data_IF_304836679011
#
_entry.id   IF_304836679011
#
_cell.length_a   1.000
_cell.length_b   1.000
_cell.length_c   1.000
_cell.angle_alpha   90.00
_cell.angle_beta   90.00
_cell.angle_gamma   90.00
#
_symmetry.space_group_name_H-M   'P 1'
#
loop_
_entity.id
_entity.type
_entity.pdbx_description
1 polymer ?
#
# COMPACT_ATOMS: atom_id res chain seq x y z
N UNK A 1 15.42 -9.98 -3.18
CA UNK A 1 15.79 -9.64 -5.09
C UNK A 1 16.62 -8.71 -5.47
N UNK A 2 17.61 -8.50 -5.76
CA UNK A 2 18.48 -8.11 -6.69
C UNK A 2 18.52 -7.77 -7.67
N UNK A 3 17.60 -8.83 -8.43
CA UNK A 3 17.86 -9.00 -10.10
C UNK A 3 17.28 -7.45 -10.99
N UNK A 4 17.74 -6.97 -11.31
CA UNK A 4 17.41 -5.61 -12.03
C UNK A 4 16.41 -5.74 -12.98
N UNK A 5 16.03 -7.07 -14.04
CA UNK A 5 14.61 -7.47 -14.58
C UNK A 5 13.46 -7.65 -13.56
N UNK A 6 13.55 -8.06 -12.40
CA UNK A 6 12.29 -9.09 -11.87
C UNK A 6 11.94 -7.88 -11.03
N UNK A 7 12.91 -6.53 -10.66
CA UNK A 7 12.34 -5.64 -10.11
C UNK A 7 11.20 -4.36 -11.18
N UNK A 8 11.99 -4.22 -12.11
CA UNK A 8 11.44 -3.63 -13.04
C UNK A 8 10.18 -3.84 -13.69
N UNK A 9 9.22 -5.12 -13.54
CA UNK A 9 8.19 -6.04 -13.28
C UNK A 9 7.80 -5.62 -11.95
N UNK A 10 7.95 -6.15 -10.76
CA UNK A 10 7.53 -6.20 -9.58
C UNK A 10 7.05 -5.07 -9.02
N UNK A 11 8.36 -3.79 -9.44
CA UNK A 11 8.19 -2.48 -8.03
C UNK A 11 6.55 -1.82 -9.02
N UNK A 12 6.08 -1.96 -10.30
CA UNK A 12 5.14 -0.86 -10.66
C UNK A 12 3.51 -2.04 -10.23
N UNK A 13 4.08 -3.26 -10.46
CA UNK A 13 3.47 -4.17 -9.86
C UNK A 13 2.52 -4.31 -8.63
N UNK A 14 3.75 -3.67 -7.51
CA UNK A 14 3.55 -3.78 -6.14
C UNK A 14 2.70 -2.38 -5.89
N UNK A 15 2.72 -1.53 -6.55
CA UNK A 15 2.79 0.21 -6.44
C UNK A 15 1.04 -0.24 -7.10
N UNK A 16 0.57 -1.00 -7.18
CA UNK A 16 -1.20 -0.96 -8.89
C UNK A 16 -0.59 -0.53 -9.75
N UNK A 17 0.47 0.20 -10.33
CA UNK A 17 1.01 1.21 -11.43
C UNK A 17 0.83 0.47 -12.59
N UNK A 18 1.52 1.04 -13.67
CA UNK A 18 1.50 0.06 -15.51
C UNK A 18 2.85 0.32 -14.85
N UNK A 19 3.82 -0.25 -15.98
CA UNK A 19 5.02 -0.46 -16.71
C UNK A 19 5.76 0.41 -17.45
N UNK A 20 6.69 1.07 -17.26
CA UNK A 20 7.25 2.29 -18.10
C UNK A 20 7.53 1.40 -19.85
N UNK A 21 7.26 2.52 -20.46
CA UNK A 21 7.48 1.74 -22.33
C UNK A 21 8.91 1.36 -22.85
N UNK A 22 9.83 1.54 -21.13
CA UNK A 22 11.15 0.72 -21.61
C UNK A 22 11.20 -0.53 -21.19
N UNK A 23 10.02 -1.26 -20.11
CA UNK A 23 10.14 -2.54 -19.77
C UNK A 23 10.27 -3.56 -21.41
N UNK A 24 11.15 -4.22 -21.40
CA UNK A 24 11.33 -4.88 -22.40
C UNK A 24 10.43 -6.50 -22.68
N UNK A 25 9.88 -6.92 -23.37
CA UNK A 25 9.34 -8.05 -23.58
C UNK A 25 10.14 -9.29 -22.85
N UNK A 26 11.36 -9.14 -23.21
CA UNK A 26 12.19 -10.31 -22.79
C UNK A 26 12.20 -10.07 -20.57
N UNK A 27 12.00 -8.86 -20.46
CA UNK A 27 12.10 -8.43 -18.96
C UNK A 27 10.39 -9.27 -18.46
N UNK A 28 9.36 -9.14 -19.04
CA UNK A 28 8.74 -9.99 -19.20
C UNK A 28 8.26 -11.46 -19.12
N UNK A 29 9.21 -12.04 -19.94
CA UNK A 29 9.18 -13.34 -20.71
C UNK A 29 10.15 -14.01 -19.70
N UNK A 30 11.15 -13.13 -18.79
CA UNK A 30 11.95 -13.78 -17.50
C UNK A 30 11.02 -13.85 -16.59
N UNK A 31 10.53 -13.14 -16.16
CA UNK A 31 9.65 -12.96 -14.66
C UNK A 31 8.07 -14.22 -14.87
N UNK A 32 7.98 -14.21 -16.18
CA UNK A 32 7.02 -15.35 -16.47
C UNK A 32 7.58 -17.08 -16.28
N UNK A 33 8.89 -17.02 -17.23
CA UNK A 33 9.71 -17.86 -16.90
C UNK A 33 10.13 -18.46 -15.39
N UNK A 34 10.56 -17.61 -14.61
CA UNK A 34 10.54 -17.99 -13.29
C UNK A 34 9.54 -18.12 -12.78
N UNK A 35 8.24 -18.09 -13.02
CA UNK A 35 6.95 -18.61 -12.71
C UNK A 35 6.73 -17.04 -11.65
N UNK A 36 6.93 -16.40 -11.21
CA UNK A 36 6.96 -15.32 -10.59
C UNK A 36 5.49 -14.37 -10.64
N UNK A 37 5.36 -13.95 -11.88
CA UNK A 37 4.42 -13.30 -12.70
C UNK A 37 3.64 -14.25 -13.51
N UNK A 38 2.50 -13.98 -14.22
CA UNK A 38 1.66 -14.71 -15.10
C UNK A 38 0.56 -13.82 -15.68
N UNK A 39 0.23 -14.03 -16.46
CA UNK A 39 -0.76 -13.44 -17.77
C UNK A 39 -2.13 -13.74 -17.04
N UNK A 40 -3.03 -12.97 -16.63
CA UNK A 40 -4.50 -13.47 -15.95
C UNK A 40 -5.41 -12.68 -16.38
N UNK A 41 -6.82 -13.20 -16.58
CA UNK A 41 -7.67 -11.53 -17.00
C UNK A 41 -7.61 -10.40 -18.07
N UNK A 42 -6.40 -10.69 -19.23
CA UNK A 42 -5.56 -9.72 -19.65
C UNK A 42 -4.99 -8.56 -19.35
N UNK A 43 -4.02 -8.90 -17.74
CA UNK A 43 -3.32 -8.35 -17.18
C UNK A 43 -1.94 -9.34 -16.83
N UNK A 44 -1.33 -8.61 -16.15
CA UNK A 44 -0.08 -9.54 -15.10
C UNK A 44 -0.64 -9.14 -14.08
N UNK A 45 0.11 -10.20 -13.48
CA UNK A 45 -0.39 -10.05 -12.02
C UNK A 45 0.88 -11.03 -11.02
N UNK A 46 0.66 -11.37 -10.11
CA UNK A 46 1.99 -12.12 -9.41
C UNK A 46 1.29 -13.63 -9.37
N UNK A 47 1.85 -14.71 -9.95
CA UNK A 47 1.43 -16.12 -10.17
C UNK A 47 0.72 -16.84 -8.68
N UNK A 48 1.52 -16.66 -8.17
CA UNK A 48 0.86 -17.18 -6.53
C UNK A 48 0.52 -16.25 -5.68
N UNK A 49 -0.54 -16.75 -4.95
CA UNK A 49 -1.23 -15.73 -3.40
C UNK A 49 -0.05 -15.88 -2.20
N UNK A 50 0.88 -17.42 -2.30
CA UNK A 50 2.15 -17.17 -1.28
C UNK A 50 3.04 -16.36 -1.84
N UNK A 51 3.25 -15.98 -2.79
CA UNK A 51 4.62 -14.43 -3.50
C UNK A 51 3.47 -13.29 -3.71
N UNK A 52 2.57 -13.18 -3.28
CA UNK A 52 1.98 -11.82 -2.68
C UNK A 52 2.21 -11.74 -1.47
N UNK A 53 2.00 -12.89 -0.24
CA UNK A 53 2.21 -12.57 0.65
C UNK A 53 3.80 -12.41 0.83
N UNK A 54 5.10 -13.74 0.39
CA UNK A 54 6.03 -14.00 0.29
C UNK A 54 7.07 -12.59 0.03
N UNK A 55 7.14 -12.07 -0.82
CA UNK A 55 7.68 -10.94 -1.83
C UNK A 55 7.69 -9.67 -0.81
N UNK A 56 6.79 -9.50 -0.02
CA UNK A 56 6.45 -7.80 0.05
C UNK A 56 6.94 -8.16 1.56
N UNK A 57 6.81 -9.23 2.15
CA UNK A 57 7.18 -9.55 3.55
C UNK A 57 8.82 -9.33 3.57
N UNK A 58 9.37 -10.38 2.75
CA UNK A 58 10.61 -10.29 2.86
C UNK A 58 11.22 -8.98 2.34
N UNK A 59 10.99 -8.14 1.15
CA UNK A 59 11.25 -6.82 1.01
C UNK A 59 11.11 -5.58 2.58
N UNK A 60 10.01 -6.12 3.12
CA UNK A 60 10.29 -5.24 4.39
C UNK A 60 10.40 -5.78 5.81
N UNK A 61 10.74 -7.24 6.10
CA UNK A 61 11.20 -7.17 6.80
C UNK A 61 12.27 -6.82 7.78
N UNK A 62 13.32 -6.47 7.41
CA UNK A 62 14.22 -5.40 8.17
C UNK A 62 13.97 -4.28 8.45
N UNK A 63 13.26 -3.56 8.03
CA UNK A 63 12.81 -2.42 8.14
C UNK A 63 11.70 -2.36 9.20
N UNK A 64 10.84 -3.10 8.81
CA UNK A 64 9.49 -3.61 9.99
C UNK A 64 10.22 -3.53 11.46
N UNK A 65 11.33 -4.41 11.47
CA UNK A 65 12.58 -5.16 12.72
C UNK A 65 12.45 -3.75 13.38
N UNK A 66 13.33 -2.66 12.03
CA UNK A 66 13.55 -1.27 13.23
C UNK A 66 12.22 -0.43 13.39
N UNK A 67 11.21 -0.31 13.05
CA UNK A 67 10.26 0.49 13.55
C UNK A 67 10.17 0.48 15.01
N UNK A 68 10.26 1.91 15.72
CA UNK A 68 9.77 1.65 17.27
C UNK A 68 8.15 2.02 17.25
N UNK A 69 7.49 0.69 16.77
CA UNK A 69 6.26 1.20 17.02
C UNK A 69 5.42 0.37 17.93
N UNK A 70 5.05 0.21 19.07
CA UNK A 70 4.68 -0.85 20.00
C UNK A 70 3.17 -0.67 19.80
N UNK A 71 2.66 -1.95 19.22
CA UNK A 71 1.39 -2.58 18.86
C UNK A 71 0.22 -2.56 19.79
N UNK A 72 0.54 -2.45 21.19
CA UNK A 72 -0.82 -2.01 22.33
C UNK A 72 -0.39 -0.61 22.00
N UNK A 73 0.17 0.30 21.74
CA UNK A 73 -0.17 1.54 21.70
C UNK A 73 -1.68 2.01 20.67
N UNK A 74 -1.59 0.97 19.93
CA UNK A 74 -2.86 1.02 18.53
C UNK A 74 -3.73 0.60 19.24
N UNK A 75 -4.25 -0.28 19.87
CA UNK A 75 -5.75 -0.84 20.62
C UNK A 75 -6.17 0.24 21.95
N UNK A 76 -7.38 0.18 21.47
CA UNK A 76 -8.01 0.91 22.62
C UNK A 76 -8.36 0.02 23.85
N UNK A 77 -9.33 0.73 24.91
CA UNK A 77 -9.61 0.08 25.97
C UNK A 77 -10.38 -1.44 25.59
N UNK A 78 -11.50 -1.02 24.57
CA UNK A 78 -12.22 -2.24 24.38
C UNK A 78 -11.79 -3.17 23.51
N UNK A 79 -10.90 -2.71 23.19
CA UNK A 79 -9.33 -3.50 22.01
C UNK A 79 -10.04 -3.42 20.76
N UNK A 80 -10.56 -2.45 20.08
CA UNK A 80 -10.90 -2.15 18.96
C UNK A 80 -9.58 -1.58 17.93
N UNK A 81 -9.27 -1.80 16.82
CA UNK A 81 -7.59 -1.05 16.57
C UNK A 81 -7.80 0.68 16.15
N UNK A 82 -7.18 1.22 16.85
CA UNK A 82 -7.14 2.61 16.66
C UNK A 82 -6.38 3.05 15.21
N UNK A 83 -7.20 3.16 14.15
CA UNK A 83 -6.77 3.48 13.28
C UNK A 83 -6.44 4.69 13.06
N UNK A 84 -7.14 5.73 13.72
CA UNK A 84 -6.76 7.31 13.70
C UNK A 84 -5.58 7.37 14.27
N UNK A 85 -5.43 6.86 15.39
CA UNK A 85 -3.88 7.28 15.73
C UNK A 85 -2.90 5.95 15.37
N UNK A 86 -3.23 5.16 14.68
CA UNK A 86 -2.08 4.57 13.84
C UNK A 86 -1.57 5.72 12.17
N UNK A 87 -2.85 6.06 11.94
CA UNK A 87 -2.33 7.12 10.89
C UNK A 87 -1.54 8.51 11.25
N UNK A 88 -2.02 8.45 12.50
CA UNK A 88 -1.34 10.30 13.11
C UNK A 88 0.25 9.26 13.62
N UNK A 89 0.54 8.66 14.04
CA UNK A 89 1.82 8.07 13.73
C UNK A 89 2.81 7.97 12.91
N UNK A 90 2.32 7.35 11.82
CA UNK A 90 2.83 7.00 10.60
C UNK A 90 3.19 7.89 10.11
N UNK A 91 2.18 9.10 10.06
CA UNK A 91 2.63 10.57 9.45
C UNK A 91 3.79 10.97 10.21
N UNK A 92 3.67 11.27 11.21
CA UNK A 92 5.10 11.56 12.18
C UNK A 92 6.16 10.84 11.67
N UNK A 93 6.18 9.30 11.91
CA UNK A 93 7.17 8.76 11.22
C UNK A 93 7.89 8.82 9.73
N UNK A 94 6.92 8.80 8.63
CA UNK A 94 7.17 8.93 7.51
C UNK A 94 7.92 10.22 7.07
N UNK A 95 7.59 11.08 7.80
CA UNK A 95 7.85 12.59 8.06
C UNK A 95 9.26 12.84 8.12
N UNK A 96 9.62 12.04 9.30
CA UNK A 96 10.91 12.38 10.02
C UNK A 96 12.08 11.27 9.43
N UNK A 97 11.54 9.67 8.82
CA UNK A 97 12.60 8.67 8.50
C UNK A 97 11.70 7.91 7.28
N UNK A 98 10.65 7.83 7.28
CA UNK A 98 10.10 7.06 6.67
C UNK A 98 10.30 7.04 5.13
N UNK A 99 10.20 8.71 4.64
CA UNK A 99 10.47 8.61 3.16
C UNK A 99 11.61 8.61 2.98
N UNK A 100 13.21 8.54 3.58
CA UNK A 100 14.52 8.30 3.18
C UNK A 100 14.39 6.93 3.25
N UNK A 101 13.82 6.25 4.45
CA UNK A 101 13.76 4.83 4.46
C UNK A 101 13.52 3.83 3.01
N UNK A 102 12.50 4.35 2.22
CA UNK A 102 11.35 3.68 1.03
C UNK A 102 12.40 4.04 -0.25
N UNK A 103 13.33 5.02 0.09
CA UNK A 103 14.27 5.07 -0.95
C UNK A 103 15.10 3.81 -1.12
N UNK A 104 15.24 3.62 0.47
CA UNK A 104 16.55 2.45 0.43
C UNK A 104 16.02 1.14 -0.11
N UNK A 105 14.74 0.97 -0.40
CA UNK A 105 14.49 -0.11 -0.93
C UNK A 105 15.19 -0.47 -2.50
N UNK A 106 14.77 0.43 -2.81
CA UNK A 106 15.44 0.75 -4.20
C UNK A 106 14.30 0.43 -5.27
N UNK A 107 12.94 0.33 -5.02
CA UNK A 107 12.04 0.16 -5.52
C UNK A 107 11.05 1.48 -5.54
N UNK A 108 11.57 2.35 -6.82
CA UNK A 108 11.12 3.66 -6.78
C UNK A 108 9.43 3.78 -6.68
N UNK A 109 8.89 3.03 -7.26
CA UNK A 109 7.50 3.57 -7.64
C UNK A 109 6.65 2.75 -6.09
N UNK A 110 7.11 0.89 -5.78
CA UNK A 110 6.36 0.72 -4.87
C UNK A 110 7.18 1.45 -3.27
N UNK A 111 8.15 1.77 -2.96
CA UNK A 111 8.82 2.20 -1.92
C UNK A 111 8.21 2.91 -1.18
N UNK A 112 7.50 3.87 -0.79
CA UNK A 112 6.44 4.46 -0.04
C UNK A 112 5.62 3.09 0.43
N UNK A 113 4.30 2.30 -0.82
CA UNK A 113 3.92 1.38 -0.74
C UNK A 113 4.46 0.51 0.73
N UNK A 114 6.00 0.05 0.34
CA UNK A 114 6.47 -1.04 0.95
C UNK A 114 6.73 -0.85 2.41
N UNK A 115 7.11 0.90 2.59
CA UNK A 115 7.28 1.48 4.04
C UNK A 115 5.93 1.35 4.67
N UNK A 116 5.11 1.72 4.28
CA UNK A 116 3.65 1.94 4.63
C UNK A 116 3.23 0.53 5.35
N UNK A 117 3.31 -0.59 4.22
CA UNK A 117 3.32 -2.01 4.72
C UNK A 117 4.03 -2.70 5.52
N UNK A 118 5.14 -1.82 5.91
CA UNK A 118 6.58 -2.65 6.70
C UNK A 118 5.97 -2.11 8.25
N UNK A 119 5.25 -0.69 8.14
CA UNK A 119 4.71 0.25 9.45
C UNK A 119 3.18 -0.77 10.04
N UNK A 120 2.70 -0.84 8.78
CA UNK A 120 1.00 -1.74 9.12
C UNK A 120 1.59 -3.27 9.53
N UNK A 121 2.80 -4.09 8.87
CA UNK A 121 3.23 -5.17 9.69
C UNK A 121 3.69 -5.19 11.29
N UNK A 122 4.25 -4.21 11.32
CA UNK A 122 4.94 -4.00 12.71
C UNK A 122 3.62 -3.73 13.81
N UNK A 123 2.26 -2.69 13.35
CA UNK A 123 1.83 -3.03 14.12
C UNK A 123 0.92 -3.56 14.58
N UNK A 124 0.38 -4.26 13.70
CA UNK A 124 -0.96 -5.36 13.45
C UNK A 124 -0.21 -6.52 13.91
N UNK A 125 1.14 -7.00 13.68
CA UNK A 125 1.21 -8.42 14.14
C UNK A 125 1.25 -8.89 15.87
N UNK A 126 0.41 -9.79 15.91
CA UNK A 126 -0.31 -10.05 17.07
C UNK A 126 -2.02 -10.23 17.08
N UNK A 127 -2.49 -9.44 16.31
CA UNK A 127 -3.97 -9.17 16.35
C UNK A 127 -4.71 -9.62 14.94
N UNK A 128 -4.25 -9.77 13.74
CA UNK A 128 -4.53 -10.25 13.05
C UNK A 128 -3.83 -10.13 11.20
N UNK A 129 -4.82 -11.07 10.40
CA UNK A 129 -3.95 -10.75 9.05
C UNK A 129 -3.90 -9.12 8.81
N UNK A 130 -2.90 -9.06 7.56
CA UNK A 130 -2.88 -7.56 6.79
C UNK A 130 -2.72 -8.27 4.76
N UNK A 131 -4.04 -8.10 4.25
CA UNK A 131 -4.71 -9.34 3.02
C UNK A 131 -4.08 -7.94 2.56
N UNK A 132 -3.53 -8.47 1.42
CA UNK A 132 -3.44 -7.41 0.04
C UNK A 132 -4.01 -8.27 -1.59
N UNK A 133 -4.25 -7.41 -2.22
CA UNK A 133 -4.05 -7.19 -3.49
C UNK A 133 -3.29 -6.77 -4.38
N UNK A 134 -2.41 -7.66 -5.31
CA UNK A 134 -1.29 -6.96 -6.38
C UNK A 134 -1.77 -7.15 -7.70
N UNK A 135 -1.35 -6.15 -8.53
CA UNK A 135 -1.45 -6.73 -10.17
C UNK A 135 -1.24 -5.09 -11.00
N UNK A 136 -0.81 -5.73 -12.30
CA UNK A 136 -0.42 -4.24 -13.00
C UNK A 136 -1.90 -3.36 -13.53
N UNK A 137 -2.36 -2.42 -13.69
CA UNK A 137 -3.51 -1.82 -13.74
C UNK A 137 -4.59 -2.36 -13.02
N UNK A 138 -4.74 -2.42 -12.33
CA UNK A 138 -5.24 -3.51 -11.01
C UNK A 138 -6.36 -2.02 -10.59
N UNK A 139 -7.73 -2.16 -10.84
CA UNK A 139 -8.50 -1.54 -9.88
C UNK A 139 -9.26 -1.74 -8.68
N UNK A 140 -8.31 -2.67 -7.84
CA UNK A 140 -8.68 -3.01 -6.29
C UNK A 140 -8.20 -2.71 -5.43
N UNK A 141 -8.63 -3.41 -4.09
CA UNK A 141 -7.64 -1.80 -2.43
C UNK A 141 -6.59 -2.95 -2.55
N UNK A 142 -5.65 -1.97 -1.93
CA UNK A 142 -4.47 -2.33 -2.10
C UNK A 142 -4.04 -3.06 -0.72
N UNK A 143 -5.28 -2.91 0.58
CA UNK A 143 -4.54 -3.56 2.01
C UNK A 143 -6.35 -3.96 2.05
N UNK A 144 -6.42 -4.86 3.30
CA UNK A 144 -7.63 -5.06 4.12
C UNK A 144 -6.45 -5.30 5.29
N UNK A 145 -6.76 -4.70 6.59
CA UNK A 145 -6.70 -5.17 7.68
C UNK A 145 -7.88 -5.73 8.53
N UNK A 146 -7.93 -7.01 9.18
CA UNK A 146 -8.44 -7.81 9.54
C UNK A 146 -7.76 -7.68 11.12
N UNK A 147 -8.84 -7.44 11.91
CA UNK A 147 -8.18 -6.87 13.05
C UNK A 147 -9.34 -7.47 14.37
N UNK A 148 -9.17 -8.76 14.97
CA UNK A 148 -10.54 -9.71 15.41
C UNK A 148 -11.82 -9.58 14.30
N UNK A 149 -12.83 -9.29 15.15
CA UNK A 149 -14.36 -9.70 13.97
C UNK A 149 -14.14 -7.71 13.26
N UNK A 150 -13.17 -7.11 13.51
CA UNK A 150 -13.20 -5.90 12.38
C UNK A 150 -12.17 -6.05 11.28
N UNK A 151 -12.84 -5.44 10.11
CA UNK A 151 -12.03 -5.04 8.53
C UNK A 151 -12.15 -3.47 8.44
N UNK A 152 -10.56 -3.32 8.34
CA UNK A 152 -10.36 -1.59 7.93
C UNK A 152 -9.58 -1.80 6.77
N UNK A 153 -10.68 -1.18 5.62
CA UNK A 153 -9.93 -1.44 4.30
C UNK A 153 -8.90 0.15 3.85
N UNK A 154 -7.60 -0.32 3.29
CA UNK A 154 -7.11 0.88 3.03
C UNK A 154 -6.59 1.12 1.65
N UNK A 155 -6.75 1.98 0.68
CA UNK A 155 -6.44 1.99 -0.78
C UNK A 155 -5.35 2.46 -0.25
N UNK A 156 -3.95 2.59 -1.36
CA UNK A 156 -2.48 3.55 -1.20
C UNK A 156 -1.87 3.69 -2.64
N UNK A 157 -2.25 5.35 -2.69
CA UNK A 157 -1.99 5.69 -4.17
C UNK A 157 -0.77 6.77 -3.94
N UNK A 158 0.58 6.87 -4.75
CA UNK A 158 0.97 7.94 -5.04
C UNK A 158 0.66 9.30 -5.63
N UNK A 159 0.59 10.09 -5.82
CA UNK A 159 -0.11 11.32 -6.56
C UNK A 159 0.48 10.99 -7.79
N UNK A 160 -0.10 11.36 -8.96
CA UNK A 160 0.49 11.32 -10.28
C UNK A 160 0.45 12.60 -11.15
N UNK A 161 -1.08 12.78 -10.79
CA UNK A 161 -1.66 14.08 -11.41
C UNK A 161 -3.24 14.34 -10.38
N UNK A 162 -3.34 15.33 -10.83
CA UNK A 162 -5.18 15.81 -10.09
C UNK A 162 -6.11 14.73 -10.20
N UNK A 163 -6.43 13.89 -11.55
CA UNK A 163 -7.67 12.98 -10.86
C UNK A 163 -7.19 11.54 -10.18
N UNK A 164 -5.50 11.63 -9.79
CA UNK A 164 -5.41 10.33 -9.43
C UNK A 164 -6.13 10.27 -8.02
N UNK A 165 -6.61 11.48 -7.03
CA UNK A 165 -7.66 11.18 -6.24
C UNK A 165 -9.11 10.82 -6.28
N UNK A 166 -9.60 11.05 -7.20
CA UNK A 166 -10.89 11.04 -7.27
C UNK A 166 -11.18 9.59 -8.25
N UNK A 167 -10.60 9.30 -8.77
CA UNK A 167 -10.02 7.62 -9.35
C UNK A 167 -9.62 6.71 -8.31
N UNK A 168 -8.34 7.14 -7.23
CA UNK A 168 -8.84 6.60 -6.25
C UNK A 168 -9.91 6.17 -4.78
N UNK A 169 -10.63 7.21 -5.12
CA UNK A 169 -12.20 7.47 -4.40
C UNK A 169 -13.04 6.30 -4.94
N UNK A 170 -13.32 6.47 -6.05
CA UNK A 170 -14.12 5.27 -6.74
C UNK A 170 -13.67 4.28 -6.98
N UNK A 171 -12.36 3.79 -6.86
CA UNK A 171 -11.73 2.23 -6.51
C UNK A 171 -12.00 2.09 -5.04
N UNK A 172 -11.92 2.62 -3.92
CA UNK A 172 -12.52 2.70 -2.18
C UNK A 172 -13.89 2.29 -2.42
N UNK A 173 -14.46 3.01 -3.15
CA UNK A 173 -15.71 3.02 -2.95
C UNK A 173 -16.22 1.42 -3.66
N UNK A 174 -16.42 0.95 -4.59
CA UNK A 174 -16.41 0.03 -5.24
C UNK A 174 -16.20 -1.04 -4.20
N UNK A 175 -15.14 -1.04 -3.83
CA UNK A 175 -13.99 -1.84 -2.59
C UNK A 175 -15.29 -1.78 -1.81
N UNK A 176 -15.55 -1.20 -1.16
CA UNK A 176 -16.55 -0.92 0.22
C UNK A 176 -17.69 -1.60 -0.16
N UNK A 177 -18.09 -1.24 -0.71
CA UNK A 177 -19.56 -2.01 -1.38
C UNK A 177 -19.43 -3.29 -1.55
N UNK A 178 -18.22 -4.14 -2.32
CA UNK A 178 -18.22 -5.59 -1.91
C UNK A 178 -17.88 -6.16 -1.24
N UNK A 179 -17.06 -5.62 -0.31
CA UNK A 179 -16.89 -6.10 0.98
C UNK A 179 -17.53 -5.68 2.16
N UNK A 180 -18.94 -5.21 1.90
CA UNK A 180 -20.14 -4.62 2.70
C UNK A 180 -19.58 -3.24 4.34
N UNK A 181 -18.79 -2.77 3.69
CA UNK A 181 -18.44 -2.00 4.50
C UNK A 181 -18.89 -0.30 3.89
N UNK A 182 -18.98 0.66 5.21
CA UNK A 182 -19.67 1.62 5.14
C UNK A 182 -18.25 2.64 5.03
N UNK A 183 -17.09 2.44 5.44
CA UNK A 183 -16.19 3.48 5.76
C UNK A 183 -14.43 2.62 5.36
N UNK A 184 -13.75 3.80 4.48
CA UNK A 184 -12.23 2.97 4.24
C UNK A 184 -11.44 4.38 4.65
N UNK A 185 -9.90 3.68 4.20
CA UNK A 185 -9.08 4.79 3.73
C UNK A 185 -8.47 4.72 2.83
N UNK A 186 -8.03 6.00 2.69
CA UNK A 186 -7.40 6.43 1.35
C UNK A 186 -6.00 6.97 1.62
N UNK A 187 -4.69 6.48 1.14
CA UNK A 187 -3.24 6.96 1.86
C UNK A 187 -2.88 7.57 0.56
N UNK A 188 -2.93 8.83 0.36
CA UNK A 188 -2.27 9.71 -0.44
C UNK A 188 -0.62 10.00 -0.55
N UNK A 189 -0.30 9.41 -1.13
CA UNK A 189 1.69 10.28 -0.67
C UNK A 189 1.66 10.87 -2.25
N UNK A 190 2.39 12.17 -2.04
CA UNK A 190 2.66 13.30 -2.62
C UNK A 190 4.22 13.57 -2.52
N UNK A 191 4.69 12.71 -3.46
CA UNK A 191 6.23 12.97 -3.54
C UNK A 191 7.04 14.34 -4.09
N UNK A 192 6.13 15.18 -4.63
CA UNK A 192 6.57 16.44 -5.29
C UNK A 192 7.23 17.05 -4.49
N UNK A 193 8.35 17.36 -4.95
CA UNK A 193 9.65 18.55 -4.17
C UNK A 193 9.33 19.72 -3.79
N UNK A 194 8.72 19.93 -4.56
CA UNK A 194 7.97 21.61 -4.50
C UNK A 194 6.89 22.09 -3.18
N UNK A 195 6.33 21.00 -2.34
CA UNK A 195 5.46 20.71 -1.24
C UNK A 195 5.92 20.87 0.11
N UNK A 196 5.57 21.50 0.68
CA UNK A 196 5.80 21.28 2.23
C UNK A 196 5.12 20.34 2.96
N UNK A 197 5.97 19.80 4.09
CA UNK A 197 5.10 19.09 4.43
C UNK A 197 3.54 19.31 5.57
N UNK A 198 3.90 20.49 5.62
CA UNK A 198 2.46 21.53 6.20
C UNK A 198 1.35 20.86 5.19
N UNK A 199 1.93 20.65 3.87
CA UNK A 199 0.26 20.64 3.05
C UNK A 199 0.00 19.02 2.38
N UNK A 200 1.24 18.03 3.16
CA UNK A 200 1.50 16.89 2.48
C UNK A 200 0.62 16.55 3.87
N UNK A 201 1.04 16.69 4.72
CA UNK A 201 0.77 15.80 5.96
C UNK A 201 -0.68 16.28 6.82
N UNK A 202 -1.82 15.36 5.87
CA UNK A 202 -2.89 15.85 6.29
C UNK A 202 -4.40 14.69 6.64
N UNK A 203 -5.37 14.98 7.59
CA UNK A 203 -6.40 14.15 7.59
C UNK A 203 -7.53 14.94 7.48
N UNK A 204 -8.32 14.33 6.39
CA UNK A 204 -10.00 14.69 5.89
C UNK A 204 -10.52 13.74 5.79
N UNK A 205 -12.04 13.71 5.97
CA UNK A 205 -13.29 12.82 5.54
C UNK A 205 -14.29 12.96 4.48
N UNK A 206 -14.23 12.22 3.60
CA UNK A 206 -14.82 12.59 2.48
C UNK A 206 -16.31 11.73 1.89
N UNK A 207 -17.55 12.34 1.81
CA UNK A 207 -18.43 11.42 1.44
C UNK A 207 -18.74 11.18 0.21
N UNK A 208 -18.04 9.94 -0.47
CA UNK A 208 -18.30 9.64 -1.58
C UNK A 208 -18.83 8.47 -1.74
N UNK A 209 -19.63 7.76 -3.20
CA UNK A 209 -20.32 6.76 -3.56
C UNK A 209 -21.31 6.78 -2.58
N UNK A 210 -21.52 7.31 -1.64
CA UNK A 210 -22.57 6.90 -0.39
C UNK A 210 -21.46 6.46 1.35
N UNK A 211 -20.50 6.17 0.44
CA UNK A 211 -19.18 5.99 1.51
C UNK A 211 -18.29 6.84 2.29
N UNK A 212 -17.93 6.37 3.44
CA UNK A 212 -17.07 7.87 3.84
C UNK A 212 -15.90 7.27 3.96
N UNK A 213 -14.70 7.96 3.27
CA UNK A 213 -13.89 7.56 3.39
C UNK A 213 -12.94 8.93 3.72
N UNK A 214 -12.09 8.53 4.86
CA UNK A 214 -10.72 8.93 5.43
C UNK A 214 -8.94 8.92 4.16
N UNK A 215 -9.16 10.25 3.78
CA UNK A 215 -8.08 10.91 3.14
C UNK A 215 -6.39 10.86 3.98
N UNK A 216 -5.51 10.32 4.64
CA UNK A 216 -4.24 10.14 4.66
C UNK A 216 -2.96 11.16 4.08
N UNK A 217 -3.31 12.39 4.10
CA UNK A 217 -1.98 13.13 2.97
C UNK A 217 -0.54 12.61 3.48
N UNK A 218 0.35 11.88 2.69
CA UNK A 218 1.54 11.47 3.17
C UNK A 218 2.60 12.37 2.22
#
# INVERSE_FOLDING_TARGET
>A
MREPRVRRVLDPMLAGGQTDSDVLDDDFSYVLGLGLSRFHGGRFEIANPIYREVVPRALTFIRQAQIPAEPAAYVRADGSLDMGKLFTDWQAFWRKDGHLAAEGFGYRESGPHLMLMAFLQRVVNGGGPVEREYGLGRGALDLMICWRDERHAVEVKVRRDTETEVDALDQVARYLDHAGLGEGWLVMFDLRKERSWAERLFVREVAHGGKTVRIVGC
#
